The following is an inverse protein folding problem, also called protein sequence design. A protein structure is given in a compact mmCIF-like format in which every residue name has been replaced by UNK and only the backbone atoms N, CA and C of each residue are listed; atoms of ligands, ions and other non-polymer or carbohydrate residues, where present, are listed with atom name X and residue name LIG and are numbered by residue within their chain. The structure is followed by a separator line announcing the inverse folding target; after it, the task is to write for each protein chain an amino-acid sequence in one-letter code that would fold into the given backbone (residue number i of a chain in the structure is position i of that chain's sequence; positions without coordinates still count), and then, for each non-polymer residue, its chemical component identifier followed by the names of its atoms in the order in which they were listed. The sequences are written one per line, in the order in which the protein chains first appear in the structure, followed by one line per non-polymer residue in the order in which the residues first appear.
data_IF_233691657605
#
_entry.id   IF_233691657605
#
_cell.length_a   1.000
_cell.length_b   1.000
_cell.length_c   1.000
_cell.angle_alpha   90.00
_cell.angle_beta   90.00
_cell.angle_gamma   90.00
#
_symmetry.space_group_name_H-M   'P 1'
#
loop_
_entity.id
_entity.type
_entity.pdbx_description
1 polymer ?
#
# COMPACT_ATOMS: atom_id res chain seq x y z
N UNK A 1 -21.20 64.89 54.42
CA UNK A 1 -20.28 64.29 54.76
C UNK A 1 -20.12 62.69 53.81
N UNK A 2 -18.94 63.05 53.09
CA UNK A 2 -19.11 61.68 51.63
C UNK A 2 -18.23 60.55 52.43
N UNK A 3 -18.49 59.61 52.20
CA UNK A 3 -17.64 58.15 52.47
C UNK A 3 -17.51 57.77 51.18
N UNK A 4 -16.12 57.59 50.59
CA UNK A 4 -16.17 56.40 49.02
C UNK A 4 -16.26 55.53 49.24
N UNK A 5 -16.95 54.46 48.41
CA UNK A 5 -16.77 53.09 48.16
C UNK A 5 -16.04 52.77 47.53
N UNK A 6 -14.88 52.08 48.06
CA UNK A 6 -13.93 51.74 46.93
C UNK A 6 -14.37 49.90 46.69
N UNK A 7 -14.54 49.90 44.97
CA UNK A 7 -14.91 49.20 44.16
C UNK A 7 -13.69 48.68 43.91
N UNK A 8 -13.70 47.49 44.49
CA UNK A 8 -12.99 45.99 44.00
C UNK A 8 -13.50 45.17 42.94
N UNK A 9 -12.34 45.35 41.44
CA UNK A 9 -12.66 45.10 40.45
C UNK A 9 -11.97 42.79 40.63
N UNK A 10 -12.65 42.51 40.86
CA UNK A 10 -12.18 41.17 40.71
C UNK A 10 -12.13 40.37 39.13
N UNK A 11 -10.75 40.54 38.68
CA UNK A 11 -10.19 39.92 37.28
C UNK A 11 -10.61 38.41 37.95
N UNK A 12 -11.32 37.72 36.97
CA UNK A 12 -11.44 36.40 36.82
C UNK A 12 -10.61 36.19 35.75
N UNK A 13 -9.03 35.19 36.29
CA UNK A 13 -8.26 34.99 34.75
C UNK A 13 -8.59 33.34 34.92
N UNK A 14 -8.90 33.20 33.42
CA UNK A 14 -9.29 31.81 32.98
C UNK A 14 -8.27 31.34 33.21
N UNK A 15 -7.82 30.99 33.58
CA UNK A 15 -6.26 29.59 33.54
C UNK A 15 -7.08 28.55 32.70
N UNK A 16 -5.99 28.83 31.28
CA UNK A 16 -6.62 27.56 30.57
C UNK A 16 -5.37 26.51 31.05
N UNK A 17 -5.94 25.38 31.74
CA UNK A 17 -5.38 24.29 31.64
C UNK A 17 -4.74 23.67 30.42
N UNK A 18 -3.80 23.81 30.22
CA UNK A 18 -2.83 23.52 28.98
C UNK A 18 -2.87 21.86 29.87
N UNK A 19 -3.69 21.11 29.47
CA UNK A 19 -3.19 19.63 29.44
C UNK A 19 -2.01 18.84 28.82
N UNK A 20 -0.97 18.93 29.53
CA UNK A 20 0.30 18.52 29.05
C UNK A 20 -0.56 16.90 28.80
N UNK A 21 -0.95 16.49 27.67
CA UNK A 21 -0.82 15.32 27.37
C UNK A 21 1.05 15.08 27.49
N UNK A 22 1.00 14.12 28.68
CA UNK A 22 1.77 12.78 28.40
C UNK A 22 2.20 12.40 27.97
N UNK A 23 2.16 12.56 26.16
CA UNK A 23 2.52 11.77 25.32
C UNK A 23 3.97 10.34 25.73
N UNK A 24 3.53 9.23 25.78
CA UNK A 24 4.35 8.48 25.70
C UNK A 24 5.24 8.53 24.38
N UNK A 25 6.34 8.59 24.87
CA UNK A 25 7.34 8.92 23.73
C UNK A 25 7.33 8.30 22.32
N UNK A 26 6.51 8.08 21.75
CA UNK A 26 6.45 7.29 20.47
C UNK A 26 7.90 6.99 19.82
N UNK A 27 8.35 5.59 20.24
CA UNK A 27 9.66 5.77 19.57
C UNK A 27 9.25 5.15 17.83
N UNK A 28 9.97 6.48 17.05
CA UNK A 28 9.58 6.06 16.34
C UNK A 28 10.01 4.65 15.42
N UNK A 29 9.06 4.00 14.37
CA UNK A 29 9.48 2.86 13.65
C UNK A 29 11.19 3.31 12.97
N UNK A 30 12.39 2.39 13.43
CA UNK A 30 13.49 2.42 12.51
C UNK A 30 13.38 2.86 11.24
N UNK A 31 14.20 3.19 10.82
CA UNK A 31 14.55 4.05 9.70
C UNK A 31 15.28 2.85 8.70
N UNK A 32 14.45 2.40 7.87
CA UNK A 32 14.20 1.34 6.95
C UNK A 32 15.64 2.17 6.00
N UNK A 33 15.56 3.15 5.46
CA UNK A 33 16.32 3.80 4.27
C UNK A 33 17.94 3.50 5.25
N UNK A 34 18.72 2.69 4.73
CA UNK A 34 20.39 2.80 4.43
C UNK A 34 20.96 2.88 3.40
N UNK A 35 20.43 3.11 2.36
CA UNK A 35 21.10 3.37 1.06
C UNK A 35 20.39 4.77 0.56
N UNK A 36 21.09 5.54 0.52
CA UNK A 36 21.08 6.68 -0.48
C UNK A 36 20.67 6.41 -1.79
N UNK A 37 19.13 6.98 -2.38
CA UNK A 37 18.56 7.28 -3.48
C UNK A 37 19.79 7.33 -4.59
N UNK A 38 19.90 6.54 -5.98
CA UNK A 38 21.34 7.05 -6.58
C UNK A 38 20.48 7.45 -7.89
N UNK A 39 19.29 8.07 -8.16
CA UNK A 39 19.19 8.72 -9.31
C UNK A 39 17.92 9.69 -9.17
N UNK A 40 17.83 10.50 -9.73
CA UNK A 40 16.76 11.40 -9.79
C UNK A 40 15.34 10.92 -9.81
N UNK A 41 14.49 10.73 -8.53
CA UNK A 41 12.89 10.49 -8.40
C UNK A 41 12.55 11.93 -8.98
N UNK A 42 11.42 11.55 -9.92
CA UNK A 42 10.84 12.67 -10.94
C UNK A 42 9.86 12.80 -9.79
N UNK A 43 9.77 14.23 -9.73
CA UNK A 43 8.79 14.98 -9.21
C UNK A 43 6.84 14.39 -9.35
N UNK A 44 6.41 14.07 -8.41
CA UNK A 44 4.95 13.67 -8.15
C UNK A 44 5.24 11.64 -7.84
N UNK A 45 6.29 11.47 -7.60
CA UNK A 45 6.59 10.08 -7.67
C UNK A 45 5.55 9.29 -6.46
N UNK A 46 5.34 8.11 -6.72
CA UNK A 46 4.39 8.15 -5.83
C UNK A 46 4.76 6.63 -5.51
N UNK A 47 5.03 6.25 -4.12
CA UNK A 47 5.22 4.77 -3.54
C UNK A 47 3.45 4.26 -3.17
N UNK A 48 3.28 3.01 -3.70
CA UNK A 48 1.96 2.28 -4.33
C UNK A 48 1.79 1.56 -3.23
N UNK A 49 2.27 1.21 -2.57
CA UNK A 49 2.18 0.20 -1.19
C UNK A 49 2.88 -0.03 -0.67
N UNK A 50 2.43 1.01 1.00
CA UNK A 50 2.36 0.96 2.13
C UNK A 50 1.33 0.54 2.70
N UNK A 51 1.84 0.10 4.28
CA UNK A 51 1.07 0.17 5.61
C UNK A 51 0.79 0.88 6.63
N UNK A 52 0.12 1.17 7.21
CA UNK A 52 0.24 1.88 8.43
C UNK A 52 -0.12 1.22 9.55
N UNK A 53 -0.12 1.18 10.33
CA UNK A 53 0.00 0.32 12.03
C UNK A 53 -0.03 1.33 13.09
N UNK A 54 -0.63 1.24 13.43
CA UNK A 54 -1.38 2.34 14.72
C UNK A 54 -1.99 1.66 16.44
N UNK A 55 -1.62 0.49 16.95
CA UNK A 55 -2.42 -0.18 17.55
C UNK A 55 -2.63 0.63 18.53
N UNK A 56 -2.29 1.64 19.15
CA UNK A 56 -2.42 2.96 20.49
C UNK A 56 -3.85 3.28 20.12
N UNK A 57 -4.39 3.40 18.49
CA UNK A 57 -5.78 4.54 18.12
C UNK A 57 -6.42 3.57 17.66
N UNK A 58 -5.89 2.56 16.92
CA UNK A 58 -6.51 1.46 16.16
C UNK A 58 -6.25 -0.17 16.35
N UNK A 59 -7.61 -0.74 17.85
CA UNK A 59 -6.77 -2.32 17.92
C UNK A 59 -6.76 -2.83 17.13
N UNK A 60 -5.52 -3.95 16.75
CA UNK A 60 -5.60 -5.11 15.75
C UNK A 60 -7.11 -5.95 15.80
N UNK A 61 -7.34 -6.80 14.57
CA UNK A 61 -8.54 -7.76 14.76
C UNK A 61 -7.90 -8.71 15.60
N UNK A 62 -8.71 -9.30 16.29
CA UNK A 62 -8.48 -10.51 16.92
C UNK A 62 -8.32 -11.66 15.94
N UNK A 63 -9.09 -11.77 14.87
CA UNK A 63 -8.63 -12.80 14.13
C UNK A 63 -7.37 -12.66 13.47
N UNK A 64 -6.73 -11.75 13.34
CA UNK A 64 -5.52 -11.90 12.56
C UNK A 64 -4.59 -12.95 12.66
N UNK A 65 -3.89 -12.78 11.72
CA UNK A 65 -2.62 -14.12 11.50
C UNK A 65 -1.50 -13.86 11.84
N UNK A 66 -0.80 -12.09 12.02
CA UNK A 66 0.33 -12.20 12.51
C UNK A 66 0.34 -10.50 13.33
N UNK A 67 0.85 -9.96 14.17
CA UNK A 67 1.32 -8.73 15.12
C UNK A 67 2.36 -7.78 14.75
N UNK A 68 2.32 -6.67 13.66
CA UNK A 68 3.17 -6.04 13.23
C UNK A 68 3.48 -5.56 14.51
N UNK A 69 4.73 -4.91 14.51
CA UNK A 69 5.26 -3.42 14.88
C UNK A 69 4.57 -2.37 14.73
N UNK A 70 4.08 -1.22 15.83
CA UNK A 70 4.03 -0.25 15.23
C UNK A 70 4.80 0.77 14.37
N UNK A 71 3.97 1.19 12.90
CA UNK A 71 4.35 1.83 12.11
C UNK A 71 3.86 3.16 11.96
N UNK A 72 3.65 4.46 11.88
CA UNK A 72 2.31 5.34 11.76
C UNK A 72 2.49 5.91 10.96
N UNK A 73 1.56 6.88 10.54
CA UNK A 73 1.64 7.88 8.78
C UNK A 73 2.80 9.39 9.31
N UNK A 74 3.00 9.41 10.52
CA UNK A 74 4.53 10.00 10.52
C UNK A 74 5.31 9.52 10.24
N UNK A 75 6.05 8.26 10.85
CA UNK A 75 6.91 7.34 10.83
C UNK A 75 7.08 7.64 8.83
N UNK A 76 5.98 6.85 8.52
CA UNK A 76 5.80 6.92 6.61
C UNK A 76 6.09 8.42 6.04
N UNK A 77 5.57 9.77 6.59
CA UNK A 77 5.78 10.12 6.01
C UNK A 77 7.60 10.99 6.08
N UNK A 78 8.23 10.36 7.23
CA UNK A 78 10.11 10.55 7.80
C UNK A 78 10.38 9.90 6.37
N UNK A 79 9.84 8.32 5.74
CA UNK A 79 9.91 7.66 4.64
C UNK A 79 10.09 8.18 3.73
N UNK A 80 8.97 8.92 3.23
CA UNK A 80 8.68 9.28 1.81
C UNK A 80 9.54 10.57 1.79
N UNK A 81 10.19 11.51 2.56
CA UNK A 81 11.08 12.50 2.65
C UNK A 81 12.39 11.86 2.22
N UNK A 82 12.68 10.95 2.94
CA UNK A 82 14.00 9.82 2.94
C UNK A 82 14.05 9.44 1.42
N UNK A 83 13.46 8.84 0.51
CA UNK A 83 13.49 8.14 -0.60
C UNK A 83 12.71 9.66 -1.66
N UNK A 84 12.41 10.78 -1.36
CA UNK A 84 12.36 11.71 -1.99
C UNK A 84 10.63 11.59 -2.56
N UNK A 85 10.07 10.39 -2.14
CA UNK A 85 8.05 10.29 -2.51
C UNK A 85 7.68 11.51 -2.65
N UNK A 86 6.34 11.90 -3.15
CA UNK A 86 5.71 13.02 -2.94
C UNK A 86 3.91 12.73 -2.72
N UNK A 87 3.79 11.40 -3.11
CA UNK A 87 2.87 10.38 -3.10
C UNK A 87 2.76 9.15 -2.26
N UNK A 88 1.85 8.58 -2.08
CA UNK A 88 1.75 7.54 -1.30
C UNK A 88 0.38 6.42 -1.87
N UNK A 89 0.33 5.15 -1.49
CA UNK A 89 -1.00 4.60 -1.45
C UNK A 89 -0.71 3.88 -0.43
N UNK A 90 -1.66 3.68 0.75
CA UNK A 90 -2.06 3.38 1.93
C UNK A 90 -2.91 2.28 1.83
N UNK A 91 -2.29 0.79 1.70
CA UNK A 91 -2.96 -0.22 1.70
C UNK A 91 -3.14 -0.68 2.96
N UNK A 92 -5.06 -1.50 3.09
CA UNK A 92 -5.30 -1.72 4.10
C UNK A 92 -4.42 -3.12 4.83
N UNK A 93 -3.94 -3.12 5.98
CA UNK A 93 -3.02 -4.20 5.96
C UNK A 93 -4.51 -5.23 6.60
N UNK A 94 -4.45 -7.01 6.74
CA UNK A 94 -4.90 -8.11 7.10
C UNK A 94 -5.13 -8.19 8.73
N UNK A 95 -4.66 -7.05 9.43
CA UNK A 95 -4.33 -6.99 10.80
C UNK A 95 -5.75 -6.28 11.26
N UNK A 96 -6.11 -5.15 10.41
CA UNK A 96 -7.08 -4.84 10.76
C UNK A 96 -8.45 -5.69 10.38
N UNK A 97 -8.50 -6.57 9.66
CA UNK A 97 -9.54 -7.33 8.77
C UNK A 97 -10.36 -6.13 8.02
N UNK A 98 -11.75 -6.23 7.89
CA UNK A 98 -12.50 -4.99 7.33
C UNK A 98 -12.84 -3.79 7.89
N UNK A 99 -12.23 -3.02 9.01
CA UNK A 99 -11.98 -1.75 9.88
C UNK A 99 -11.19 -1.18 9.12
N UNK A 100 -11.18 -0.07 8.16
CA UNK A 100 -10.63 0.75 7.64
C UNK A 100 -10.21 1.91 8.24
N UNK A 101 -10.16 1.82 9.14
CA UNK A 101 -10.31 3.51 10.56
C UNK A 101 -8.90 4.12 10.09
N UNK A 102 -8.02 2.84 10.57
CA UNK A 102 -6.79 3.30 10.59
C UNK A 102 -6.18 3.89 9.27
N UNK A 103 -6.40 2.95 7.59
CA UNK A 103 -5.72 3.58 6.81
C UNK A 103 -6.57 5.10 6.54
N UNK A 104 -7.84 5.59 6.66
CA UNK A 104 -8.31 6.74 6.21
C UNK A 104 -8.59 7.82 6.92
N UNK A 105 -7.89 7.18 8.54
CA UNK A 105 -7.17 8.37 9.13
C UNK A 105 -5.42 8.56 8.98
N UNK A 106 -4.98 7.59 8.43
CA UNK A 106 -3.74 7.94 7.56
C UNK A 106 -3.91 9.34 6.37
N UNK A 107 -4.67 8.49 6.07
CA UNK A 107 -5.05 9.11 4.35
C UNK A 107 -5.30 10.90 4.50
N UNK A 108 -5.92 10.80 5.81
CA UNK A 108 -6.83 12.25 6.19
C UNK A 108 -5.67 13.22 6.87
N UNK A 109 -4.33 12.77 7.76
CA UNK A 109 -3.50 13.04 7.78
C UNK A 109 -2.55 13.38 6.77
N UNK A 110 -2.01 12.78 5.59
CA UNK A 110 -1.54 12.98 5.09
C UNK A 110 -2.18 14.06 3.88
N UNK A 111 -3.13 13.98 3.62
CA UNK A 111 -4.13 14.97 2.79
C UNK A 111 -4.11 14.47 1.48
N UNK A 112 -5.35 14.92 0.66
CA UNK A 112 -5.46 14.10 -0.62
C UNK A 112 -4.70 14.92 -1.79
N UNK A 113 -3.71 15.57 -1.75
CA UNK A 113 -2.66 15.84 -2.68
C UNK A 113 -1.56 14.37 -2.76
N UNK A 114 -1.42 13.84 -1.39
CA UNK A 114 -0.33 12.94 -1.16
C UNK A 114 -1.09 11.95 -1.37
N UNK A 115 -1.82 11.03 -0.42
CA UNK A 115 -2.71 9.89 -0.07
C UNK A 115 -3.84 9.41 -1.06
N UNK A 116 -3.32 8.49 -1.28
CA UNK A 116 -4.75 7.56 -1.28
C UNK A 116 -4.96 6.07 -0.74
N UNK A 117 -5.99 5.68 -0.40
CA UNK A 117 -5.56 4.50 0.26
C UNK A 117 -6.60 3.17 -0.85
N UNK A 118 -6.35 1.65 -0.42
CA UNK A 118 -6.84 0.88 -1.00
C UNK A 118 -7.34 -0.12 -0.02
N UNK A 119 -9.11 -0.38 0.56
CA UNK A 119 -9.47 -0.60 1.29
C UNK A 119 -9.81 -2.54 1.87
N UNK A 120 -10.16 -2.95 2.32
CA UNK A 120 -10.90 -4.29 2.53
C UNK A 120 -12.54 -4.56 2.93
N UNK A 121 -13.50 -5.08 2.26
CA UNK A 121 -14.50 -4.81 2.46
C UNK A 121 -15.13 -6.33 1.96
N UNK A 122 -16.54 -6.56 2.63
CA UNK A 122 -16.93 -7.60 2.82
C UNK A 122 -18.44 -7.42 1.80
N UNK A 123 -19.09 -8.57 2.09
CA UNK A 123 -20.68 -8.49 1.46
C UNK A 123 -21.39 -7.57 1.88
N UNK A 124 -21.29 -6.97 3.62
CA UNK A 124 -22.44 -6.60 4.07
C UNK A 124 -22.08 -5.44 3.87
N UNK A 125 -21.23 -4.55 3.75
CA UNK A 125 -20.47 -3.20 3.54
C UNK A 125 -22.28 -2.58 2.51
N UNK A 126 -22.65 -1.11 2.62
CA UNK A 126 -23.57 -0.43 2.04
C UNK A 126 -23.17 0.43 1.07
N UNK A 127 -23.45 0.76 0.10
CA UNK A 127 -23.14 1.53 -1.47
C UNK A 127 -22.79 3.14 -0.42
N UNK A 128 -23.52 3.47 0.59
CA UNK A 128 -23.20 5.04 1.56
C UNK A 128 -21.53 5.28 2.20
N UNK A 129 -21.46 3.84 2.74
CA UNK A 129 -20.16 3.49 2.70
C UNK A 129 -18.66 3.35 2.13
N UNK A 130 -19.53 2.83 1.17
CA UNK A 130 -18.31 3.08 -0.02
C UNK A 130 -17.84 4.33 -0.90
N UNK A 131 -19.06 5.05 -0.95
CA UNK A 131 -19.29 6.04 -1.21
C UNK A 131 -18.59 7.26 -0.29
N UNK A 132 -18.84 6.83 1.30
CA UNK A 132 -17.79 7.88 2.18
C UNK A 132 -16.42 7.27 2.10
N UNK A 133 -15.91 6.44 1.76
CA UNK A 133 -14.43 5.50 1.55
C UNK A 133 -14.02 6.05 0.18
N UNK A 134 -14.69 6.73 -1.11
CA UNK A 134 -14.66 7.17 -2.03
C UNK A 134 -14.15 8.65 -1.85
N UNK A 135 -14.75 9.43 -0.87
CA UNK A 135 -14.73 10.83 -0.94
C UNK A 135 -13.62 11.19 -0.09
N UNK A 136 -13.22 9.93 0.98
CA UNK A 136 -11.81 10.08 1.91
C UNK A 136 -10.88 9.36 0.84
N UNK A 137 -11.01 9.01 -0.18
CA UNK A 137 -9.39 9.12 -1.16
C UNK A 137 -9.23 7.36 -1.14
N UNK A 138 -10.32 6.72 -1.34
CA UNK A 138 -10.04 5.18 -1.57
C UNK A 138 -10.41 5.10 -2.89
N UNK A 139 -9.72 3.88 -3.59
CA UNK A 139 -9.25 3.96 -5.18
C UNK A 139 -9.75 2.47 -5.43
N UNK A 140 -10.20 1.47 -4.50
CA UNK A 140 -9.64 0.33 -4.64
C UNK A 140 -10.19 -0.73 -3.26
N UNK A 141 -10.54 -1.81 -3.92
CA UNK A 141 -10.28 -3.06 -2.86
C UNK A 141 -9.81 -4.05 -2.93
N UNK A 142 -9.22 -4.49 -2.03
CA UNK A 142 -7.92 -5.78 -1.55
C UNK A 142 -8.57 -6.78 -1.38
N UNK A 143 -8.37 -8.36 -2.45
CA UNK A 143 -8.55 -9.60 -2.14
C UNK A 143 -6.91 -9.66 -1.58
N UNK A 144 -6.79 -10.51 -0.51
CA UNK A 144 -5.81 -10.86 -0.02
C UNK A 144 -5.63 -12.24 0.58
N UNK A 145 -5.53 -13.78 -0.75
CA UNK A 145 -5.74 -14.67 -0.78
C UNK A 145 -4.26 -15.00 0.08
N UNK A 146 -3.12 -14.77 -0.21
CA UNK A 146 -1.64 -15.35 0.66
C UNK A 146 -1.69 -15.05 2.04
N UNK A 147 -2.40 -14.14 2.62
CA UNK A 147 -2.51 -13.95 3.75
C UNK A 147 -3.10 -14.74 4.75
N UNK A 148 -4.00 -14.80 4.23
CA UNK A 148 -5.85 -15.19 4.68
C UNK A 148 -5.20 -17.41 4.27
N UNK A 149 -4.12 -17.56 3.61
CA UNK A 149 -3.86 -18.67 3.21
C UNK A 149 -5.15 -19.58 2.21
N UNK A 150 -6.01 -18.41 1.45
CA UNK A 150 -7.06 -19.06 0.54
C UNK A 150 -6.08 -19.34 -0.94
N UNK A 151 -6.40 -20.59 -1.44
CA UNK A 151 -5.82 -21.19 -2.41
C UNK A 151 -6.84 -22.32 -3.32
N UNK A 152 -7.88 -22.23 -3.23
CA UNK A 152 -9.25 -22.18 -3.47
C UNK A 152 -9.30 -21.81 -4.51
N UNK A 153 -9.30 -22.17 -6.45
CA UNK A 153 -9.61 -21.26 -7.29
C UNK A 153 -11.36 -20.40 -7.00
N UNK A 154 -12.29 -21.58 -6.76
CA UNK A 154 -13.34 -21.36 -6.93
C UNK A 154 -13.73 -20.47 -5.69
N UNK A 155 -13.57 -20.45 -4.71
CA UNK A 155 -13.89 -19.52 -3.35
C UNK A 155 -12.74 -18.04 -4.39
N UNK A 156 -11.67 -18.30 -4.76
CA UNK A 156 -11.21 -16.75 -4.98
C UNK A 156 -12.15 -16.28 -6.59
N UNK A 157 -12.06 -17.09 -7.24
CA UNK A 157 -13.19 -16.42 -8.34
C UNK A 157 -14.65 -16.45 -7.75
N UNK A 158 -15.36 -16.26 -6.65
CA UNK A 158 -16.48 -16.02 -6.35
C UNK A 158 -16.48 -14.64 -5.75
N UNK A 159 -15.24 -14.62 -4.94
CA UNK A 159 -14.75 -13.13 -4.05
C UNK A 159 -14.28 -12.19 -5.15
N UNK A 160 -13.80 -12.41 -6.30
CA UNK A 160 -13.34 -11.41 -7.40
C UNK A 160 -14.71 -11.14 -8.13
N UNK A 161 -15.51 -12.09 -8.30
CA UNK A 161 -17.20 -11.45 -8.96
C UNK A 161 -17.98 -11.13 -7.71
N UNK A 162 -18.12 -11.44 -7.05
CA UNK A 162 -18.95 -10.50 -5.90
C UNK A 162 -18.13 -9.11 -5.46
N UNK A 163 -17.44 -8.89 -5.77
CA UNK A 163 -16.17 -8.00 -5.65
C UNK A 163 -16.22 -6.69 -6.67
N UNK A 164 -16.21 -6.97 -7.63
CA UNK A 164 -16.44 -6.39 -8.89
C UNK A 164 -17.83 -6.13 -8.98
N UNK A 165 -19.02 -7.06 -8.31
CA UNK A 165 -20.62 -6.45 -8.78
C UNK A 165 -20.20 -5.17 -7.62
N UNK A 166 -20.27 -5.10 -6.66
CA UNK A 166 -20.07 -4.25 -5.79
C UNK A 166 -19.41 -2.88 -6.10
N UNK A 167 -18.27 -2.92 -6.93
CA UNK A 167 -17.85 -1.78 -7.53
C UNK A 167 -18.45 -1.37 -8.59
N UNK A 168 -19.90 -1.66 -9.37
CA UNK A 168 -19.78 -2.02 -10.42
C UNK A 168 -20.39 -0.33 -10.77
N UNK A 169 -19.61 0.39 -11.73
CA UNK A 169 -19.73 2.25 -12.12
C UNK A 169 -18.89 2.63 -11.47
N UNK A 170 -18.14 2.06 -10.11
CA UNK A 170 -16.87 2.73 -9.81
C UNK A 170 -15.51 3.35 -10.57
N UNK A 171 -15.19 3.97 -10.30
CA UNK A 171 -14.12 4.15 -10.84
C UNK A 171 -12.96 3.83 -9.82
N UNK A 172 -12.94 2.41 -9.77
CA UNK A 172 -12.15 1.61 -8.89
C UNK A 172 -11.31 0.78 -9.41
N UNK A 173 -10.41 0.09 -8.09
CA UNK A 173 -9.60 -1.35 -9.05
C UNK A 173 -9.74 -2.14 -7.87
N UNK A 174 -9.47 -3.68 -8.56
CA UNK A 174 -9.78 -4.78 -7.64
C UNK A 174 -8.10 -5.19 -7.48
N UNK A 175 -7.39 -5.18 -6.32
CA UNK A 175 -5.91 -5.55 -5.85
C UNK A 175 -6.00 -7.04 -5.26
N UNK A 176 -4.93 -7.30 -5.86
CA UNK A 176 -5.12 -9.21 -5.67
C UNK A 176 -3.57 -9.14 -4.48
N UNK A 177 -3.41 -9.26 -3.66
CA UNK A 177 -2.61 -10.65 -3.21
C UNK A 177 -2.35 -11.79 -3.55
N UNK A 178 -1.95 -12.66 -4.58
CA UNK A 178 -2.23 -13.73 -4.58
C UNK A 178 -0.67 -14.35 -5.48
N UNK A 179 -0.69 -15.38 -5.39
CA UNK A 179 0.46 -16.42 -6.20
C UNK A 179 0.21 -16.72 -7.62
N UNK A 180 1.08 -16.73 -8.48
CA UNK A 180 1.36 -16.38 -10.03
C UNK A 180 0.35 -18.08 -10.36
N UNK A 181 -0.07 -19.06 -9.47
CA UNK A 181 -1.07 -20.02 -9.65
C UNK A 181 -2.22 -19.92 -9.44
N UNK A 182 -2.48 -18.95 -8.40
CA UNK A 182 -4.19 -18.25 -8.80
C UNK A 182 -4.30 -17.78 -9.45
N UNK A 183 -3.48 -16.59 -9.89
CA UNK A 183 -3.70 -15.78 -11.08
C UNK A 183 -3.66 -16.13 -12.04
N UNK A 184 -3.17 -17.41 -12.65
CA UNK A 184 -3.33 -18.20 -13.73
C UNK A 184 -4.81 -18.57 -13.78
N UNK A 185 -4.91 -19.23 -12.35
CA UNK A 185 -6.33 -20.48 -12.33
C UNK A 185 -7.46 -19.05 -12.32
N UNK A 186 -7.31 -17.92 -12.11
CA UNK A 186 -8.21 -16.80 -12.50
C UNK A 186 -8.55 -15.64 -13.68
N UNK A 187 -7.60 -16.16 -14.76
CA UNK A 187 -6.99 -15.41 -15.79
C UNK A 187 -8.65 -15.22 -16.70
N UNK A 188 -9.50 -15.77 -16.91
CA UNK A 188 -10.60 -15.21 -17.45
C UNK A 188 -11.44 -14.37 -16.76
N UNK A 189 -12.03 -14.67 -15.73
CA UNK A 189 -12.40 -14.05 -14.90
C UNK A 189 -11.83 -12.42 -14.74
N UNK A 190 -10.24 -12.34 -14.06
CA UNK A 190 -9.42 -11.52 -14.67
C UNK A 190 -9.46 -10.39 -15.67
N UNK A 191 -9.38 -10.96 -16.46
CA UNK A 191 -9.45 -10.78 -17.83
C UNK A 191 -11.41 -9.81 -18.31
N UNK A 192 -11.98 -10.63 -17.86
CA UNK A 192 -13.86 -10.60 -17.39
C UNK A 192 -14.05 -8.98 -17.04
N UNK A 193 -13.76 -9.06 -15.48
CA UNK A 193 -14.52 -7.67 -14.68
C UNK A 193 -14.40 -6.46 -15.62
N UNK A 194 -15.36 -5.37 -15.03
CA UNK A 194 -15.51 -3.92 -15.93
C UNK A 194 -14.62 -3.30 -15.51
N UNK A 195 -13.38 -3.51 -14.34
CA UNK A 195 -12.30 -2.79 -13.61
C UNK A 195 -11.26 -3.47 -13.63
N UNK A 196 -10.19 -2.23 -13.83
CA UNK A 196 -8.59 -2.57 -13.89
C UNK A 196 -8.47 -3.62 -12.47
N UNK A 197 -7.38 -4.89 -12.69
CA UNK A 197 -7.36 -5.46 -11.94
C UNK A 197 -5.73 -4.91 -11.36
N UNK A 198 -5.39 -5.06 -10.27
CA UNK A 198 -3.97 -4.54 -9.46
C UNK A 198 -2.99 -5.63 -8.91
N UNK A 199 -1.99 -6.47 -9.31
CA UNK A 199 -1.48 -8.11 -8.74
C UNK A 199 -0.01 -7.16 -8.10
N UNK A 200 -0.38 -7.56 -7.05
CA UNK A 200 0.75 -7.34 -5.93
C UNK A 200 2.08 -8.01 -6.15
N UNK A 201 3.44 -7.77 -6.21
CA UNK A 201 4.16 -8.37 -5.36
C UNK A 201 4.68 -9.10 -6.97
N UNK A 202 4.72 -8.67 -7.73
CA UNK A 202 5.23 -9.12 -9.22
C UNK A 202 4.49 -10.87 -9.67
N UNK A 203 3.10 -11.27 -8.63
CA UNK A 203 2.66 -12.17 -8.40
C UNK A 203 3.32 -13.08 -7.73
N UNK A 204 4.54 -13.06 -7.21
CA UNK A 204 5.12 -13.92 -6.26
C UNK A 204 5.83 -14.94 -7.72
N UNK A 205 5.93 -14.60 -8.97
CA UNK A 205 6.68 -14.79 -9.59
C UNK A 205 8.30 -15.16 -9.24
N UNK A 206 8.75 -16.06 -9.24
CA UNK A 206 10.26 -16.76 -8.44
C UNK A 206 11.00 -16.39 -9.67
N UNK A 207 11.98 -15.48 -9.27
CA UNK A 207 13.01 -14.98 -10.33
C UNK A 207 14.33 -15.82 -10.17
N UNK A 208 14.28 -17.13 -9.23
CA UNK A 208 15.14 -18.31 -9.75
C UNK A 208 14.59 -19.14 -10.99
N UNK A 209 13.23 -19.42 -10.89
CA UNK A 209 12.66 -19.89 -12.10
C UNK A 209 12.60 -18.98 -13.54
N UNK A 210 12.85 -17.90 -13.16
CA UNK A 210 13.03 -17.05 -14.68
C UNK A 210 11.57 -16.62 -15.37
N UNK A 211 12.02 -16.36 -16.38
CA UNK A 211 10.90 -15.62 -17.44
C UNK A 211 9.93 -17.08 -17.96
N UNK A 212 10.28 -17.72 -17.86
CA UNK A 212 10.00 -19.75 -18.56
C UNK A 212 9.06 -19.98 -17.48
N UNK A 213 8.80 -19.87 -16.05
CA UNK A 213 8.20 -20.08 -15.24
C UNK A 213 7.02 -20.49 -15.45
N UNK A 214 5.79 -21.48 -15.31
CA UNK A 214 4.91 -21.97 -15.08
C UNK A 214 4.14 -20.68 -15.27
N UNK A 215 3.13 -20.30 -16.41
CA UNK A 215 1.81 -19.26 -16.16
C UNK A 215 2.43 -17.77 -15.79
N UNK A 216 3.90 -17.45 -16.42
CA UNK A 216 4.23 -16.71 -16.21
C UNK A 216 4.17 -15.70 -17.71
N UNK A 217 3.56 -16.45 -18.77
CA UNK A 217 3.14 -16.01 -20.30
C UNK A 217 1.62 -15.61 -20.12
N UNK A 218 0.65 -16.15 -18.81
CA UNK A 218 -0.63 -15.27 -18.47
C UNK A 218 -0.59 -14.27 -17.92
N UNK A 219 0.38 -14.19 -16.88
CA UNK A 219 0.42 -13.04 -16.47
C UNK A 219 0.94 -11.61 -17.21
N UNK A 220 2.09 -12.07 -18.25
CA UNK A 220 1.99 -11.49 -19.17
C UNK A 220 1.25 -10.80 -20.16
N UNK A 221 0.11 -11.87 -20.76
CA UNK A 221 -0.80 -11.97 -21.70
C UNK A 221 -1.81 -10.74 -20.95
N UNK A 222 -2.23 -10.75 -19.62
CA UNK A 222 -3.02 -9.69 -18.92
C UNK A 222 -2.80 -8.86 -18.37
N UNK A 223 -0.76 -8.39 -18.49
CA UNK A 223 -0.46 -7.12 -18.93
C UNK A 223 -0.31 -6.25 -19.78
N UNK A 224 0.13 -7.53 -21.09
CA UNK A 224 -0.02 -6.67 -22.27
C UNK A 224 -1.56 -6.22 -23.01
N UNK A 225 -2.75 -6.75 -22.45
CA UNK A 225 -4.03 -6.29 -22.77
C UNK A 225 -4.51 -5.30 -22.59
N UNK A 226 -3.54 -4.27 -21.53
CA UNK A 226 -4.06 -3.46 -20.81
C UNK A 226 -4.79 -3.87 -19.63
N UNK A 227 -5.37 -4.78 -19.46
CA UNK A 227 -6.08 -5.52 -18.08
C UNK A 227 -5.49 -5.19 -16.81
N UNK A 228 -4.64 -5.90 -16.64
CA UNK A 228 -3.75 -5.93 -15.02
C UNK A 228 -2.35 -5.04 -14.85
N UNK A 229 -2.58 -4.37 -13.81
CA UNK A 229 -1.59 -3.82 -13.28
C UNK A 229 -0.68 -4.68 -13.03
N UNK A 230 0.78 -4.30 -12.62
CA UNK A 230 1.33 -5.20 -11.67
C UNK A 230 2.14 -3.87 -10.51
N UNK A 231 2.21 -4.45 -9.11
CA UNK A 231 2.98 -3.55 -8.78
C UNK A 231 4.44 -4.29 -8.29
N UNK A 232 5.62 -3.82 -9.11
CA UNK A 232 7.03 -3.80 -8.84
C UNK A 232 7.22 -3.73 -7.28
N UNK A 233 7.35 -4.24 -6.17
CA UNK A 233 7.34 -4.19 -4.92
C UNK A 233 7.81 -5.27 -4.27
N UNK A 234 8.50 -5.00 -3.33
CA UNK A 234 8.96 -6.30 -1.83
C UNK A 234 9.94 -7.49 -2.91
N UNK A 235 10.85 -6.80 -3.31
CA UNK A 235 11.78 -7.74 -4.18
C UNK A 235 11.67 -9.46 -3.46
N UNK A 236 11.98 -8.78 -2.17
CA UNK A 236 12.14 -10.10 -1.32
C UNK A 236 11.42 -11.53 -1.07
N UNK A 237 10.23 -11.21 -1.67
CA UNK A 237 9.06 -11.91 -2.20
C UNK A 237 9.21 -12.63 -3.45
N UNK A 238 10.01 -12.73 -4.16
CA UNK A 238 10.34 -13.24 -5.65
C UNK A 238 11.64 -13.57 -4.90
N UNK A 239 12.78 -13.63 -4.51
CA UNK A 239 14.13 -13.46 -4.97
C UNK A 239 14.90 -13.65 -3.35
N UNK A 240 15.64 -15.03 -3.51
CA UNK A 240 16.12 -15.04 -2.04
C UNK A 240 17.18 -14.92 -1.93
N UNK A 241 18.09 -14.08 -2.96
CA UNK A 241 19.43 -13.35 -2.75
C UNK A 241 19.63 -11.95 -2.24
N UNK A 242 19.17 -11.50 -0.86
CA UNK A 242 19.26 -10.22 -0.31
C UNK A 242 21.04 -9.75 -0.29
N UNK A 243 20.89 -8.48 -0.22
CA UNK A 243 20.18 -7.25 -0.03
C UNK A 243 19.52 -6.59 -1.50
N UNK A 244 20.57 -7.53 -2.96
CA UNK A 244 20.65 -6.77 -3.97
C UNK A 244 19.95 -7.45 -4.92
N UNK A 245 18.82 -8.82 -4.74
CA UNK A 245 18.47 -9.53 -5.87
C UNK A 245 18.99 -9.13 -7.34
N UNK A 246 19.70 -9.68 -7.62
CA UNK A 246 20.47 -9.46 -8.62
C UNK A 246 19.94 -10.87 -10.15
N UNK A 247 18.77 -11.50 -9.51
CA UNK A 247 17.88 -12.40 -10.02
C UNK A 247 17.10 -11.78 -10.42
N UNK A 248 16.47 -10.43 -9.81
CA UNK A 248 15.00 -9.88 -10.11
C UNK A 248 14.66 -9.36 -11.30
N UNK A 249 15.90 -8.76 -11.96
CA UNK A 249 15.70 -8.12 -13.08
C UNK A 249 15.15 -8.31 -14.52
N UNK A 250 15.53 -9.87 -14.87
CA UNK A 250 14.41 -10.63 -15.94
C UNK A 250 13.43 -10.30 -15.50
N UNK A 251 12.59 -11.08 -14.53
CA UNK A 251 11.22 -10.58 -14.69
C UNK A 251 10.62 -9.23 -14.43
N UNK A 252 11.04 -8.33 -13.90
CA UNK A 252 10.78 -6.97 -13.73
C UNK A 252 10.70 -6.22 -15.10
N UNK A 253 11.80 -6.73 -16.30
CA UNK A 253 12.04 -6.11 -17.49
C UNK A 253 10.75 -6.80 -18.80
N UNK A 254 10.70 -8.22 -18.20
CA UNK A 254 9.71 -8.74 -18.69
C UNK A 254 8.16 -8.11 -18.36
N UNK A 255 8.01 -7.96 -17.71
CA UNK A 255 6.43 -7.38 -17.02
C UNK A 255 6.77 -5.83 -17.93
N UNK A 256 7.64 -4.89 -17.72
CA UNK A 256 7.88 -4.10 -18.24
C UNK A 256 7.53 -3.82 -19.67
N UNK A 257 8.61 -4.95 -20.00
CA UNK A 257 8.16 -4.77 -21.89
C UNK A 257 6.82 -5.37 -22.44
N UNK A 258 6.14 -5.89 -21.77
CA UNK A 258 4.88 -6.35 -21.69
C UNK A 258 4.08 -5.32 -21.91
N UNK A 259 4.24 -4.25 -21.37
CA UNK A 259 3.57 -3.45 -21.30
C UNK A 259 3.67 -2.15 -19.70
N UNK A 260 4.80 -1.46 -20.42
CA UNK A 260 4.78 -0.02 -19.43
C UNK A 260 3.89 0.27 -18.85
N UNK A 261 3.00 0.74 -19.31
CA UNK A 261 2.19 2.20 -18.86
C UNK A 261 1.25 0.82 -18.01
N UNK A 262 1.24 -0.06 -17.44
CA UNK A 262 0.87 -1.29 -16.33
C UNK A 262 1.74 -1.35 -15.12
N UNK A 263 2.84 -0.41 -15.32
CA UNK A 263 3.68 -1.08 -13.90
C UNK A 263 3.46 -0.05 -12.71
N UNK A 264 3.26 -0.19 -11.50
CA UNK A 264 3.70 0.71 -10.67
C UNK A 264 4.59 -0.02 -9.37
N UNK A 265 5.09 1.31 -8.91
CA UNK A 265 6.31 0.65 -7.87
C UNK A 265 5.44 1.06 -6.71
N UNK A 266 6.01 -0.14 -5.17
CA UNK A 266 5.73 0.27 -4.31
C UNK A 266 6.89 -0.33 -3.03
N UNK A 267 7.34 0.26 -1.64
CA UNK A 267 8.38 -0.33 -1.14
C UNK A 267 7.37 -1.77 -0.10
N UNK A 268 6.48 -1.79 -0.18
CA UNK A 268 5.71 -2.79 1.02
C UNK A 268 6.00 -2.23 2.38
N UNK A 269 6.63 -1.27 2.71
CA UNK A 269 7.12 -0.72 4.12
C UNK A 269 5.73 -0.70 4.83
N UNK A 270 6.11 -0.97 6.41
CA UNK A 270 7.27 -1.44 6.82
C UNK A 270 7.81 -2.79 6.88
N UNK A 271 7.55 -3.74 5.69
CA UNK A 271 8.16 -4.97 5.65
C UNK A 271 7.50 -5.77 6.48
N UNK A 272 5.87 -6.19 6.82
CA UNK A 272 5.30 -6.77 7.86
C UNK A 272 5.91 -8.26 7.57
N UNK A 273 6.19 -8.30 8.42
CA UNK A 273 6.93 -10.19 8.65
C UNK A 273 5.52 -11.28 9.26
N UNK A 274 6.35 -12.32 10.06
CA UNK A 274 5.71 -13.35 10.74
C UNK A 274 6.25 -13.56 12.27
N UNK A 275 5.34 -13.41 13.30
CA UNK A 275 5.90 -13.92 14.39
C UNK A 275 6.18 -15.54 14.35
N UNK A 276 6.62 -16.24 15.64
CA UNK A 276 6.28 -17.39 15.95
C UNK A 276 4.38 -17.83 15.83
N UNK A 277 4.06 -17.01 16.67
CA UNK A 277 2.70 -17.12 17.13
C UNK A 277 2.07 -15.95 16.27
N UNK A 278 0.22 -15.87 16.49
CA UNK A 278 0.12 -14.27 15.75
C UNK A 278 0.04 -13.79 16.86
N UNK A 279 -0.22 -13.62 18.21
CA UNK A 279 0.04 -12.88 19.33
C UNK A 279 1.52 -12.15 19.25
N UNK A 280 2.71 -13.16 18.92
CA UNK A 280 4.02 -12.35 18.97
C UNK A 280 4.32 -11.33 18.02
N UNK A 281 4.79 -10.64 18.63
CA UNK A 281 5.49 -9.39 17.82
C UNK A 281 6.39 -9.77 16.69
N UNK A 282 5.89 -9.29 15.14
CA UNK A 282 6.65 -10.15 14.09
C UNK A 282 7.44 -8.96 13.80
N UNK A 283 8.86 -9.54 13.63
CA UNK A 283 9.95 -8.45 12.86
C UNK A 283 9.63 -8.48 11.77
N UNK A 284 9.49 -7.24 11.18
CA UNK A 284 10.05 -6.67 9.64
C UNK A 284 11.08 -7.86 9.16
N UNK A 285 10.76 -7.66 7.44
CA UNK A 285 11.07 -7.94 6.55
C UNK A 285 12.93 -7.66 6.82
N UNK A 286 14.01 -7.49 6.84
CA UNK A 286 15.41 -7.24 6.65
C UNK A 286 14.83 -6.94 5.26
N UNK A 287 14.81 -5.20 5.35
CA UNK A 287 14.90 -4.73 4.16
C UNK A 287 15.57 -3.18 4.01
N UNK A 288 15.98 -2.96 2.81
CA UNK A 288 16.47 -1.33 2.62
C UNK A 288 15.64 -0.69 1.56
N UNK A 289 14.83 0.28 1.92
CA UNK A 289 14.06 0.78 1.28
C UNK A 289 14.92 1.58 -0.01
N UNK A 290 15.88 2.32 0.15
CA UNK A 290 17.40 3.30 -0.96
C UNK A 290 17.52 1.45 -1.07
N UNK A 291 17.75 0.96 -1.27
CA UNK A 291 18.39 -0.27 -2.38
C UNK A 291 17.58 -0.86 -2.98
N UNK A 292 15.93 -0.70 -2.38
CA UNK A 292 14.64 -1.16 -3.54
C UNK A 292 14.32 -0.29 -4.14
N UNK A 293 14.73 1.09 -4.12
CA UNK A 293 14.44 1.87 -5.00
C UNK A 293 15.19 2.08 -6.19
N UNK A 294 16.22 2.01 -5.32
CA UNK A 294 17.91 1.82 -6.91
C UNK A 294 17.83 0.51 -7.33
N UNK A 295 16.58 -0.62 -7.52
CA UNK A 295 16.36 -1.58 -8.23
C UNK A 295 15.97 -0.94 -9.42
N UNK A 296 14.88 -0.05 -9.64
CA UNK A 296 14.14 0.61 -10.70
C UNK A 296 15.57 0.66 -11.93
N UNK A 297 16.33 1.83 -11.66
CA UNK A 297 17.42 1.90 -13.13
C UNK A 297 18.12 0.27 -13.36
N UNK A 298 18.19 -0.57 -12.65
CA UNK A 298 18.39 -2.27 -13.47
C UNK A 298 17.14 -2.69 -13.76
N UNK A 299 16.22 -2.24 -13.36
CA UNK A 299 14.77 -3.14 -14.41
C UNK A 299 14.39 -2.07 -16.08
N UNK A 300 15.03 -0.80 -15.78
CA UNK A 300 14.92 0.01 -17.04
C UNK A 300 15.75 1.07 -16.98
N UNK A 301 16.91 1.14 -17.67
CA UNK A 301 17.65 2.30 -18.19
C UNK A 301 16.82 3.32 -18.32
N UNK A 302 15.66 3.64 -19.32
CA UNK A 302 15.09 4.59 -19.15
C UNK A 302 14.08 5.75 -18.58
N UNK A 303 14.45 6.92 -18.57
CA UNK A 303 13.99 7.77 -17.46
C UNK A 303 12.66 7.75 -17.59
N UNK A 304 12.28 7.81 -18.89
CA UNK A 304 11.13 7.93 -19.51
C UNK A 304 9.99 6.87 -18.93
N UNK A 305 10.21 5.86 -18.91
CA UNK A 305 9.55 4.61 -18.26
C UNK A 305 9.95 4.73 -16.80
N UNK A 306 10.57 4.96 -16.24
CA UNK A 306 11.06 5.26 -14.89
C UNK A 306 10.03 6.51 -14.24
N UNK A 307 9.37 7.46 -14.65
CA UNK A 307 8.42 8.40 -14.52
C UNK A 307 7.48 7.60 -15.15
N UNK A 308 6.81 7.62 -15.84
CA UNK A 308 5.55 6.14 -16.36
C UNK A 308 5.45 5.32 -14.60
N UNK A 309 6.30 4.65 -14.46
CA UNK A 309 6.30 3.81 -13.43
C UNK A 309 5.77 4.41 -11.65
N UNK A 310 6.64 5.40 -11.84
CA UNK A 310 6.57 6.68 -10.34
C UNK A 310 5.62 7.46 -10.35
N UNK A 311 4.76 7.90 -11.68
CA UNK A 311 3.89 8.81 -11.89
C UNK A 311 3.07 8.77 -12.73
N UNK A 312 3.35 8.39 -13.79
CA UNK A 312 1.97 8.33 -14.67
C UNK A 312 1.15 7.75 -14.48
N UNK A 313 1.62 6.58 -14.07
CA UNK A 313 1.06 5.44 -14.19
C UNK A 313 -0.36 5.29 -12.79
N UNK A 314 0.80 5.36 -11.53
CA UNK A 314 0.20 5.64 -10.17
C UNK A 314 -1.11 7.11 -10.67
N UNK A 315 -0.80 8.11 -11.51
CA UNK A 315 -1.74 9.02 -11.61
C UNK A 315 -2.63 9.16 -11.69
N UNK A 316 -2.94 8.03 -12.87
CA UNK A 316 -4.06 7.32 -13.63
C UNK A 316 -4.76 6.42 -12.48
N UNK A 317 -4.35 5.45 -12.49
CA UNK A 317 -4.76 4.13 -11.51
C UNK A 317 -5.02 4.83 -10.38
N UNK A 318 -4.80 5.70 -9.33
CA UNK A 318 -5.40 6.23 -8.21
C UNK A 318 -6.15 7.97 -8.38
N UNK A 319 -6.03 8.25 -9.30
CA UNK A 319 -6.88 9.40 -9.64
C UNK A 319 -6.22 10.90 -8.42
N UNK A 320 -4.63 10.56 -8.69
CA UNK A 320 -3.78 11.67 -8.58
C UNK A 320 -3.89 12.80 -9.60
N UNK A 321 -4.16 14.07 -8.92
CA UNK A 321 -3.80 15.80 -10.11
C UNK A 321 -2.34 15.31 -11.35
N UNK A 322 -2.11 15.59 -12.09
CA UNK A 322 -0.82 15.25 -12.98
C UNK A 322 -0.17 16.71 -12.00
N UNK A 323 1.49 15.62 -11.99
CA UNK A 323 2.81 16.56 -11.46
C UNK A 323 3.44 17.48 -11.80
#
# INVERSE_FOLDING_TARGET
MLTRRTMLLASAGAGALLALRSGNAHAAAPSTVKTLVNFDVPRGACDCHVHVFDPARFPYFSGRVYTPPEATAEDLLALQKQLHFDRVVIVQPSVYGIDNACTLDAIKLLGPARARGIAVIDKTIGQGQIDDMAAAGIRGVRLNFETTGESNPDNARRRVLETAEQLRGRNWHIQLNAALALVVALKDELAAVPMPVVIDHFARAKANDGVNQGGFDVLLALVKSGKAYVKLSATYRISDQPPHYPDSPPIAQALINANPNRMVWGSNWPHPGRGKTREDLAPPYPSDDGAQVNQLPKWTFDPTIRKKILVDNPATLYGFSAA
#
